data_IF_033960098714
#
_entry.id   IF_033960098714
#
_cell.length_a   1.000
_cell.length_b   1.000
_cell.length_c   1.000
_cell.angle_alpha   90.00
_cell.angle_beta   90.00
_cell.angle_gamma   90.00
#
_symmetry.space_group_name_H-M   'P 1'
#
loop_
_entity.id
_entity.type
_entity.pdbx_description
1 polymer ?
#
# COMPACT_ATOMS: atom_id res chain seq x y z
N UNK A 1 8.95 -18.00 -8.04
CA UNK A 1 7.61 -17.51 -8.54
C UNK A 1 6.12 -17.23 -7.87
N UNK A 2 5.91 -18.40 -7.04
CA UNK A 2 4.77 -18.20 -6.02
C UNK A 2 5.06 -16.70 -4.80
N UNK A 3 6.36 -16.80 -4.19
CA UNK A 3 6.35 -15.72 -3.71
C UNK A 3 6.04 -13.81 -3.98
N UNK A 4 6.49 -13.87 -5.22
CA UNK A 4 6.79 -12.80 -5.95
C UNK A 4 4.64 -12.11 -6.29
N UNK A 5 4.16 -13.53 -6.57
CA UNK A 5 2.80 -13.27 -7.09
C UNK A 5 1.96 -12.88 -5.55
N UNK A 6 2.39 -13.75 -4.49
CA UNK A 6 1.99 -13.09 -3.19
C UNK A 6 1.95 -11.92 -2.59
N UNK A 7 3.10 -11.12 -3.25
CA UNK A 7 3.63 -9.61 -2.57
C UNK A 7 3.03 -9.07 -3.58
N UNK A 8 2.36 -9.29 -4.96
CA UNK A 8 1.40 -8.23 -5.43
C UNK A 8 0.53 -8.15 -5.36
N UNK A 9 -0.30 -9.47 -4.91
CA UNK A 9 -1.70 -9.43 -4.14
C UNK A 9 -1.70 -8.63 -2.85
N UNK A 10 -0.86 -9.13 -1.87
CA UNK A 10 -1.16 -7.77 -0.94
C UNK A 10 -0.59 -6.37 -1.55
N UNK A 11 0.26 -6.05 -2.47
CA UNK A 11 0.16 -4.57 -2.76
C UNK A 11 -1.44 -4.37 -3.43
N UNK A 12 -1.96 -4.96 -4.30
CA UNK A 12 -3.44 -4.77 -5.10
C UNK A 12 -4.31 -4.82 -4.09
N UNK A 13 -4.33 -5.16 -2.57
CA UNK A 13 -5.11 -5.42 -1.69
C UNK A 13 -4.71 -3.75 -1.07
N UNK A 14 -3.87 -3.64 -0.70
CA UNK A 14 -3.71 -2.49 -0.25
C UNK A 14 -4.29 -1.17 -0.76
N UNK A 15 -3.76 -1.13 -2.69
CA UNK A 15 -4.26 -0.49 -3.69
C UNK A 15 -5.70 -0.33 -3.28
N UNK A 16 -6.62 -1.44 -3.36
CA UNK A 16 -7.85 -1.11 -3.45
C UNK A 16 -8.53 -0.94 -1.77
N UNK A 17 -8.04 -1.06 -1.05
CA UNK A 17 -8.92 -0.58 0.25
C UNK A 17 -8.31 0.84 0.60
N UNK A 18 -7.05 1.27 0.02
CA UNK A 18 -6.80 2.96 0.38
C UNK A 18 -8.39 3.38 -0.86
N UNK A 19 -8.23 3.01 -1.69
CA UNK A 19 -9.01 3.64 -2.83
C UNK A 19 -10.58 4.06 -2.10
N UNK A 20 -10.48 2.44 -1.52
CA UNK A 20 -12.75 2.29 -0.88
C UNK A 20 -12.65 3.32 0.11
N UNK A 21 -11.78 3.39 1.28
CA UNK A 21 -11.36 4.26 2.53
C UNK A 21 -11.66 5.82 2.17
N UNK A 22 -10.74 5.93 1.11
CA UNK A 22 -10.77 7.59 0.75
C UNK A 22 -12.27 7.50 0.16
N UNK A 23 -13.01 7.00 -0.49
CA UNK A 23 -14.11 7.26 -1.62
C UNK A 23 -14.84 7.52 -0.31
N UNK A 24 -15.16 6.58 0.93
CA UNK A 24 -15.76 6.69 1.89
C UNK A 24 -15.80 7.65 2.42
N UNK A 25 -14.60 8.46 2.87
CA UNK A 25 -14.29 9.53 3.54
C UNK A 25 -14.77 10.47 3.10
N UNK A 26 -14.69 10.90 1.27
CA UNK A 26 -14.81 11.50 0.81
C UNK A 26 -16.90 11.71 1.16
N UNK A 27 -17.58 10.55 0.86
CA UNK A 27 -19.08 10.53 0.81
C UNK A 27 -19.92 10.61 2.19
N UNK A 28 -19.15 10.35 2.95
CA UNK A 28 -19.93 9.89 4.43
C UNK A 28 -18.94 10.62 5.52
N UNK A 29 -17.78 11.36 5.61
CA UNK A 29 -16.97 11.97 6.40
C UNK A 29 -17.08 13.88 5.68
N UNK A 30 -17.24 14.21 4.62
CA UNK A 30 -17.01 15.31 3.87
C UNK A 30 -15.65 15.91 3.58
N UNK A 31 -14.71 14.70 3.69
CA UNK A 31 -13.09 14.50 2.99
C UNK A 31 -13.39 14.71 2.06
N UNK A 32 -11.86 15.44 1.62
CA UNK A 32 -11.88 16.30 0.20
C UNK A 32 -10.86 15.11 -0.40
N UNK A 33 -10.79 14.58 -1.73
CA UNK A 33 -9.91 13.73 -2.33
C UNK A 33 -8.20 14.54 -2.89
N UNK A 34 -7.24 14.22 -2.14
CA UNK A 34 -5.85 14.55 -2.70
C UNK A 34 -5.41 13.16 -2.77
N UNK A 35 -5.21 13.15 -4.15
CA UNK A 35 -4.39 12.58 -4.77
C UNK A 35 -2.91 12.12 -4.34
N UNK A 36 -2.14 13.47 -3.91
CA UNK A 36 -1.23 12.95 -3.12
C UNK A 36 -0.72 12.18 -1.61
N UNK A 37 -1.69 12.56 -0.73
CA UNK A 37 -2.48 11.98 0.39
C UNK A 37 -2.62 10.61 0.40
N UNK A 38 -3.42 10.15 -0.94
CA UNK A 38 -3.43 8.52 -1.28
C UNK A 38 -2.76 8.19 -1.33
N UNK A 39 -1.81 8.29 -2.40
CA UNK A 39 -0.80 7.79 -3.24
C UNK A 39 0.22 6.90 -1.64
N UNK A 40 0.46 8.52 -1.00
CA UNK A 40 1.37 7.87 0.36
C UNK A 40 0.47 6.88 1.25
N UNK A 41 -0.53 7.38 1.73
CA UNK A 41 -1.04 6.21 2.44
C UNK A 41 -1.00 4.51 1.55
N UNK A 42 -1.51 4.24 0.32
CA UNK A 42 -1.29 3.22 -0.26
C UNK A 42 0.28 3.04 -0.69
N UNK A 43 1.60 3.56 -0.29
CA UNK A 43 2.72 3.13 -0.58
C UNK A 43 2.97 2.69 1.25
N UNK A 44 2.26 3.15 2.00
CA UNK A 44 2.97 3.13 3.60
C UNK A 44 1.72 1.90 3.91
N UNK A 45 0.83 1.55 3.13
CA UNK A 45 -0.15 0.57 3.82
C UNK A 45 0.73 -0.75 3.32
N UNK A 46 0.87 -0.70 1.59
CA UNK A 46 1.38 -1.75 1.55
C UNK A 46 2.63 -2.38 1.96
N UNK A 47 3.36 -1.55 2.19
CA UNK A 47 4.34 -1.72 3.01
C UNK A 47 4.45 -2.30 4.65
N UNK A 48 3.54 -1.93 5.03
CA UNK A 48 2.64 -2.65 6.31
C UNK A 48 2.58 -3.57 6.26
N UNK A 49 1.67 -3.81 5.24
CA UNK A 49 0.94 -5.26 5.36
C UNK A 49 2.04 -6.63 4.60
N UNK A 50 3.15 -6.53 3.79
CA UNK A 50 4.21 -6.80 3.92
C UNK A 50 4.87 -7.13 4.84
N UNK A 51 5.31 -6.81 5.80
CA UNK A 51 6.45 -6.48 6.78
C UNK A 51 5.69 -7.89 7.38
N UNK A 52 3.94 -7.13 7.78
CA UNK A 52 3.30 -8.43 8.91
C UNK A 52 2.93 -9.48 7.80
N UNK A 53 3.06 -9.78 6.49
CA UNK A 53 2.24 -11.01 6.10
C UNK A 53 3.53 -12.09 5.77
N UNK A 54 4.54 -11.60 5.55
CA UNK A 54 6.01 -12.17 5.22
C UNK A 54 7.08 -11.88 6.34
N UNK A 55 7.45 -13.24 6.67
CA UNK A 55 8.61 -13.38 7.98
C UNK A 55 10.22 -12.57 7.57
N UNK A 56 9.97 -12.91 6.02
CA UNK A 56 11.59 -12.38 5.45
C UNK A 56 11.60 -10.94 5.00
N UNK A 57 10.27 -9.83 4.98
CA UNK A 57 10.35 -8.73 4.40
C UNK A 57 10.84 -8.13 5.49
N UNK A 58 12.23 -7.82 5.31
CA UNK A 58 12.88 -6.39 6.07
C UNK A 58 13.16 -5.43 5.11
N UNK A 59 12.70 -5.23 4.12
CA UNK A 59 13.01 -3.76 3.48
C UNK A 59 12.48 -2.48 4.33
N UNK A 60 13.83 -2.15 4.29
CA UNK A 60 13.28 -0.55 5.45
C UNK A 60 12.35 0.48 4.10
N UNK A 61 11.28 1.16 4.82
CA UNK A 61 10.41 1.91 5.02
C UNK A 61 11.15 3.09 3.60
N UNK A 62 12.02 3.94 3.92
CA UNK A 62 12.96 4.62 2.85
C UNK A 62 13.05 4.22 1.37
N UNK A 63 13.72 2.78 1.39
CA UNK A 63 14.00 2.37 0.07
C UNK A 63 12.91 1.90 -0.48
N UNK A 64 11.98 0.92 0.22
CA UNK A 64 10.47 0.62 -0.50
C UNK A 64 9.99 2.17 -0.77
N UNK A 65 10.18 3.22 -0.12
CA UNK A 65 8.86 4.78 -0.57
C UNK A 65 9.89 4.77 -1.96
N UNK A 66 10.85 5.30 -1.88
CA UNK A 66 11.94 5.53 -3.52
C UNK A 66 11.10 4.69 -4.93
N UNK A 67 11.61 3.58 -4.07
CA UNK A 67 11.09 2.53 -5.66
C UNK A 67 10.32 0.94 -4.94
N UNK A 68 9.06 1.12 -4.92
CA UNK A 68 8.67 -0.31 -4.58
C UNK A 68 8.82 -1.50 -5.15
N UNK A 69 9.02 -0.87 -6.76
CA UNK A 69 9.23 -2.31 -7.86
C UNK A 69 10.17 -2.90 -7.41
N UNK A 70 11.32 -2.33 -7.26
CA UNK A 70 12.68 -2.93 -7.03
C UNK A 70 12.67 -3.78 -5.63
N UNK A 71 11.63 -3.75 -5.07
CA UNK A 71 11.86 -4.32 -3.62
C UNK A 71 10.48 -5.57 -3.54
N UNK A 72 10.04 -5.95 -4.53
CA UNK A 72 8.94 -7.14 -4.99
C UNK A 72 9.44 -8.04 -5.88
#
# INVERSE_FOLDING_TARGET
MAEKTQKWRVIWCAIAWNIWNQRNACVFRHDQFVQQKLMKEIILTAWKWLRVKQNNFHIPFYLWSINPGLCI
#
